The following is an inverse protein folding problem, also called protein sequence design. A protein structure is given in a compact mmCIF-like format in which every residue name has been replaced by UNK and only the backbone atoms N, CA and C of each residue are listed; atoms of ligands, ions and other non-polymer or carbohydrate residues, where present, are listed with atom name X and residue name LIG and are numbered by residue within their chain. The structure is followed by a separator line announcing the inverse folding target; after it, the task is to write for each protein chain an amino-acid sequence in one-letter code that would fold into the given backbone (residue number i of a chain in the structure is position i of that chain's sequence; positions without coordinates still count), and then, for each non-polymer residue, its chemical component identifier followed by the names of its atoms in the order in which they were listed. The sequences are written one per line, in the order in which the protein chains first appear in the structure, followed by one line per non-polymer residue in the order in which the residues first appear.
data_IF_742385978014
#
_entry.id   IF_742385978014
#
_cell.length_a   1.000
_cell.length_b   1.000
_cell.length_c   1.000
_cell.angle_alpha   90.00
_cell.angle_beta   90.00
_cell.angle_gamma   90.00
#
_symmetry.space_group_name_H-M   'P 1'
#
loop_
_entity.id
_entity.type
_entity.pdbx_description
1 polymer ?
#
# COMPACT_ATOMS: atom_id res chain seq x y z
N UNK A 1 -12.00 -1.79 -12.87
CA UNK A 1 -12.55 -0.06 -12.95
C UNK A 1 -11.18 0.57 -12.69
N UNK A 2 -10.67 0.54 -11.40
CA UNK A 2 -9.68 1.31 -11.04
C UNK A 2 -8.26 1.14 -12.38
N UNK A 3 -7.93 -0.05 -12.31
CA UNK A 3 -7.35 -0.54 -13.37
C UNK A 3 -7.34 -0.07 -14.77
N UNK A 4 -8.15 -0.28 -15.04
CA UNK A 4 -8.68 0.24 -16.31
C UNK A 4 -8.71 2.00 -16.18
N UNK A 5 -9.61 2.41 -15.15
CA UNK A 5 -8.93 4.22 -15.24
C UNK A 5 -7.34 4.57 -15.42
N UNK A 6 -6.46 3.87 -14.98
CA UNK A 6 -5.39 3.81 -14.64
C UNK A 6 -4.87 3.73 -16.40
N UNK A 7 -5.22 2.52 -17.02
CA UNK A 7 -4.98 2.38 -18.21
C UNK A 7 -5.18 3.36 -18.87
N UNK A 8 -6.28 4.24 -18.81
CA UNK A 8 -7.14 5.60 -19.72
C UNK A 8 -5.99 6.72 -19.46
N UNK A 9 -6.01 7.03 -18.01
CA UNK A 9 -4.69 8.12 -17.84
C UNK A 9 -3.64 7.60 -18.38
N UNK A 10 -2.77 6.88 -18.58
CA UNK A 10 -1.49 6.60 -19.37
C UNK A 10 -1.65 6.72 -20.39
N UNK A 11 -3.23 6.66 -21.13
CA UNK A 11 -3.04 7.85 -22.54
C UNK A 11 -2.56 9.27 -22.74
N UNK A 12 -3.09 9.45 -21.25
CA UNK A 12 -2.69 11.36 -21.26
C UNK A 12 -1.53 11.75 -21.30
N UNK A 13 -0.68 10.93 -21.06
CA UNK A 13 0.73 10.95 -20.78
C UNK A 13 1.55 10.81 -21.90
N UNK A 14 0.80 10.34 -22.89
CA UNK A 14 1.53 10.49 -24.11
C UNK A 14 1.42 11.80 -24.70
N UNK A 15 0.61 12.26 -24.42
CA UNK A 15 -0.06 13.88 -24.85
C UNK A 15 0.91 15.31 -24.13
N UNK A 16 1.20 14.45 -22.65
CA UNK A 16 2.31 15.02 -22.05
C UNK A 16 3.56 15.28 -22.29
N UNK A 17 4.03 14.43 -23.26
CA UNK A 17 5.55 14.06 -23.45
C UNK A 17 5.55 14.99 -25.12
N UNK A 18 4.21 14.82 -25.93
CA UNK A 18 4.70 15.93 -26.88
C UNK A 18 3.91 17.28 -26.80
N UNK A 19 3.18 17.30 -25.60
CA UNK A 19 3.67 18.95 -24.87
C UNK A 19 5.18 19.20 -24.99
N UNK A 20 5.79 18.79 -24.10
CA UNK A 20 7.27 18.84 -23.30
C UNK A 20 8.16 19.10 -24.44
N UNK A 21 8.27 18.19 -25.81
CA UNK A 21 8.62 18.19 -27.05
C UNK A 21 8.51 19.57 -27.42
N UNK A 22 7.22 20.20 -27.54
CA UNK A 22 7.08 21.58 -28.04
C UNK A 22 7.25 22.44 -27.19
N UNK A 23 8.00 22.32 -26.14
CA UNK A 23 8.73 23.21 -24.93
C UNK A 23 7.48 24.26 -24.27
N UNK A 24 6.22 23.31 -24.54
CA UNK A 24 5.06 24.47 -23.81
C UNK A 24 4.86 23.91 -22.91
N UNK A 25 5.51 24.28 -21.81
CA UNK A 25 5.07 24.15 -20.18
C UNK A 25 3.68 24.36 -19.64
N UNK A 26 3.01 24.84 -20.42
CA UNK A 26 1.15 25.17 -19.86
C UNK A 26 0.32 24.03 -20.16
N UNK A 27 0.68 23.38 -21.52
CA UNK A 27 0.31 22.10 -22.06
C UNK A 27 0.56 20.83 -21.16
N UNK A 28 1.91 21.50 -20.64
CA UNK A 28 2.38 20.30 -19.98
C UNK A 28 1.60 19.94 -18.55
N UNK A 29 1.59 20.95 -17.93
CA UNK A 29 0.90 21.03 -16.66
C UNK A 29 -0.55 20.95 -16.39
N UNK A 30 -1.02 21.26 -17.41
CA UNK A 30 -2.70 21.12 -18.02
C UNK A 30 -2.73 19.18 -17.97
N UNK A 31 -2.19 18.86 -18.49
CA UNK A 31 -2.12 17.44 -19.32
C UNK A 31 -1.83 16.73 -17.83
N UNK A 32 -0.60 16.65 -17.01
CA UNK A 32 -0.08 16.20 -15.79
C UNK A 32 -1.54 16.58 -14.31
N UNK A 33 -2.11 17.36 -14.52
CA UNK A 33 -3.19 17.61 -13.45
C UNK A 33 -4.43 17.31 -13.76
N UNK A 34 -4.51 16.92 -15.35
CA UNK A 34 -5.81 16.30 -16.22
C UNK A 34 -5.93 14.82 -15.39
N UNK A 35 -4.79 14.19 -15.26
CA UNK A 35 -4.84 12.95 -14.63
C UNK A 35 -5.47 12.70 -13.46
N UNK A 36 -5.45 13.72 -12.34
CA UNK A 36 -5.73 13.74 -11.07
C UNK A 36 -7.60 14.36 -11.34
N UNK A 37 -8.03 14.85 -12.15
CA UNK A 37 -8.94 15.16 -12.87
C UNK A 37 -9.82 14.05 -12.92
N UNK A 38 -9.26 12.91 -13.85
CA UNK A 38 -10.44 12.08 -14.73
C UNK A 38 -10.22 11.21 -13.12
N UNK A 39 -9.61 10.88 -12.28
CA UNK A 39 -10.01 10.14 -11.00
C UNK A 39 -10.45 10.36 -9.84
N UNK A 40 -10.38 12.40 -9.96
CA UNK A 40 -11.64 12.99 -9.21
C UNK A 40 -13.09 12.12 -9.67
N UNK A 41 -13.03 12.58 -11.35
CA UNK A 41 -14.47 12.58 -11.79
C UNK A 41 -15.13 11.03 -11.67
N UNK A 42 -14.31 10.26 -11.89
CA UNK A 42 -14.52 8.78 -11.67
C UNK A 42 -15.01 8.62 -10.58
N UNK A 43 -14.05 8.98 -9.48
CA UNK A 43 -14.70 8.84 -7.87
C UNK A 43 -15.77 9.24 -7.58
N UNK A 44 -15.76 10.55 -8.34
CA UNK A 44 -17.01 11.50 -7.98
C UNK A 44 -18.06 10.71 -8.08
N UNK A 45 -18.56 10.61 -9.84
CA UNK A 45 -19.78 9.55 -10.45
C UNK A 45 -19.94 8.48 -9.32
N UNK A 46 -19.01 7.50 -8.97
CA UNK A 46 -18.84 5.94 -8.29
C UNK A 46 -20.04 6.62 -6.97
N UNK A 47 -18.99 7.66 -6.14
CA UNK A 47 -19.57 7.88 -4.87
C UNK A 47 -20.96 8.66 -4.52
N UNK A 48 -20.92 9.17 -5.72
CA UNK A 48 -22.31 10.53 -6.24
C UNK A 48 -23.36 8.84 -6.62
N UNK A 49 -22.95 8.36 -7.77
CA UNK A 49 -23.81 7.29 -7.58
C UNK A 49 -24.35 6.54 -7.45
N UNK A 50 -23.82 6.14 -6.11
CA UNK A 50 -24.51 5.26 -4.82
C UNK A 50 -24.64 5.83 -3.63
N UNK A 51 -24.79 7.15 -3.73
CA UNK A 51 -25.46 7.92 -2.76
C UNK A 51 -26.82 8.19 -3.45
N UNK A 52 -26.91 8.23 -4.21
CA UNK A 52 -28.37 8.57 -4.74
C UNK A 52 -29.07 7.02 -4.80
N UNK A 53 -28.38 5.84 -4.74
CA UNK A 53 -29.32 4.82 -5.07
C UNK A 53 -28.80 3.98 -3.78
N UNK A 54 -28.79 4.69 -2.69
CA UNK A 54 -28.35 4.02 -1.49
C UNK A 54 -29.56 3.04 -1.30
N UNK A 55 -30.85 3.24 -1.46
CA UNK A 55 -32.15 2.29 -1.52
C UNK A 55 -31.97 0.85 -2.58
N UNK A 56 -31.56 1.29 -3.67
CA UNK A 56 -31.60 0.11 -3.86
C UNK A 56 -29.93 -0.84 -3.79
N UNK A 57 -28.93 0.05 -3.54
CA UNK A 57 -27.88 -0.73 -2.67
C UNK A 57 -28.02 -1.95 -1.12
N UNK A 58 -29.01 -1.03 -0.53
CA UNK A 58 -29.78 -1.63 0.61
C UNK A 58 -30.39 -3.18 0.34
N UNK A 59 -31.19 -2.81 -0.85
CA UNK A 59 -32.29 -4.16 -1.41
C UNK A 59 -31.45 -5.16 -1.74
N UNK A 60 -29.76 -4.61 -2.63
CA UNK A 60 -28.92 -5.73 -2.64
C UNK A 60 -28.97 -6.46 -1.85
N UNK A 61 -27.82 -5.94 -0.52
CA UNK A 61 -27.21 -6.26 0.08
C UNK A 61 -28.32 -7.04 1.19
N UNK A 62 -29.81 -6.82 0.98
CA UNK A 62 -30.16 -7.63 2.34
C UNK A 62 -30.74 -9.09 1.26
N UNK A 63 -30.32 -9.18 0.25
CA UNK A 63 -30.61 -10.01 -0.51
C UNK A 63 -29.48 -11.30 -0.61
N UNK A 64 -27.63 -10.66 0.39
CA UNK A 64 -26.86 -11.61 0.81
C UNK A 64 -27.47 -12.38 2.08
N UNK A 65 -27.28 -13.74 1.53
CA UNK A 65 -27.28 -14.82 3.10
C UNK A 65 -26.28 -14.43 3.97
N UNK A 66 -26.66 -14.48 5.44
CA UNK A 66 -26.67 -14.03 6.90
C UNK A 66 -24.58 -14.79 6.90
N UNK A 67 -24.87 -16.02 6.32
CA UNK A 67 -24.01 -16.75 6.32
C UNK A 67 -22.25 -16.07 5.37
N UNK A 68 -22.51 -16.01 4.58
CA UNK A 68 -21.87 -14.86 3.09
C UNK A 68 -21.48 -13.31 3.90
N UNK A 69 -22.06 -13.18 4.46
CA UNK A 69 -22.49 -11.23 5.47
C UNK A 69 -21.47 -11.80 6.37
N UNK A 70 -21.47 -12.84 7.05
CA UNK A 70 -20.59 -12.85 7.99
C UNK A 70 -19.26 -13.93 7.85
N UNK A 71 -19.05 -14.56 7.01
CA UNK A 71 -17.92 -14.93 6.12
C UNK A 71 -16.55 -13.88 5.68
N UNK A 72 -17.56 -12.82 4.72
CA UNK A 72 -17.14 -11.74 4.58
C UNK A 72 -16.38 -10.74 5.40
N UNK A 73 -17.15 -10.26 6.71
CA UNK A 73 -16.91 -9.45 7.73
C UNK A 73 -15.74 -10.33 8.61
N UNK A 74 -15.08 -11.54 8.46
CA UNK A 74 -14.55 -12.13 9.17
C UNK A 74 -12.95 -11.93 8.50
N UNK A 75 -13.54 -12.39 6.91
CA UNK A 75 -12.13 -11.94 6.00
C UNK A 75 -11.86 -10.90 6.18
N UNK A 76 -12.52 -9.88 6.00
CA UNK A 76 -12.26 -8.21 6.45
C UNK A 76 -11.03 -7.50 7.42
N UNK A 77 -11.47 -8.43 8.59
CA UNK A 77 -10.86 -8.63 9.83
C UNK A 77 -9.45 -9.03 9.66
N UNK A 78 -9.57 -9.75 8.56
CA UNK A 78 -8.14 -10.65 8.44
C UNK A 78 -7.13 -9.79 7.69
N UNK A 79 -7.91 -9.03 6.75
CA UNK A 79 -7.01 -8.11 5.51
C UNK A 79 -5.67 -7.36 6.19
N UNK A 80 -5.83 -6.73 7.45
CA UNK A 80 -4.59 -5.72 7.74
C UNK A 80 -3.34 -6.94 8.21
N UNK A 81 -4.11 -7.82 8.49
CA UNK A 81 -2.66 -8.81 8.87
C UNK A 81 -1.93 -9.57 7.65
N UNK A 82 -2.85 -10.01 6.80
CA UNK A 82 -2.15 -10.29 5.47
C UNK A 82 -1.38 -8.96 4.07
N UNK A 83 -2.12 -7.41 5.11
CA UNK A 83 -1.17 -6.74 4.68
C UNK A 83 0.52 -6.38 5.55
N UNK A 84 0.35 -6.64 6.77
CA UNK A 84 1.45 -6.70 7.32
C UNK A 84 2.30 -7.69 6.86
N UNK A 85 1.83 -9.11 6.63
CA UNK A 85 2.29 -10.30 6.10
C UNK A 85 3.36 -9.81 4.60
N UNK A 86 2.56 -9.15 3.91
CA UNK A 86 3.51 -8.96 2.79
C UNK A 86 4.14 -7.61 2.92
N UNK A 87 4.45 -6.55 3.44
CA UNK A 87 5.19 -6.06 3.70
C UNK A 87 6.34 -6.65 4.57
N UNK A 88 6.21 -7.12 5.60
CA UNK A 88 7.06 -7.88 6.48
C UNK A 88 7.97 -9.30 5.25
N UNK A 89 7.42 -9.64 4.19
CA UNK A 89 8.12 -10.40 3.62
C UNK A 89 8.92 -9.84 2.61
N UNK A 90 8.81 -8.77 2.24
CA UNK A 90 9.43 -7.75 1.59
C UNK A 90 10.53 -7.30 2.91
N UNK A 91 10.79 -6.95 4.00
CA UNK A 91 11.27 -6.41 4.89
C UNK A 91 12.47 -7.13 5.35
N UNK A 92 11.49 -8.24 5.79
CA UNK A 92 12.71 -9.50 6.67
C UNK A 92 13.50 -10.42 6.05
N UNK A 93 14.81 -10.00 5.95
CA UNK A 93 16.19 -10.41 6.00
C UNK A 93 16.30 -11.75 7.07
N UNK A 94 16.96 -12.90 6.99
CA UNK A 94 16.99 -13.76 7.63
C UNK A 94 17.63 -13.49 9.22
N UNK A 95 18.99 -12.31 8.88
CA UNK A 95 19.59 -11.83 9.98
C UNK A 95 18.92 -10.77 10.59
N UNK A 96 17.71 -10.36 10.46
CA UNK A 96 16.90 -9.31 11.20
C UNK A 96 15.46 -10.12 11.92
N UNK A 97 15.28 -11.57 11.45
CA UNK A 97 13.96 -12.23 12.07
C UNK A 97 14.17 -11.65 13.50
N UNK A 98 15.47 -12.44 14.31
CA UNK A 98 15.43 -12.00 15.99
C UNK A 98 14.77 -10.18 16.63
N UNK A 99 15.03 -8.89 15.49
CA UNK A 99 13.92 -7.91 15.86
C UNK A 99 13.24 -8.16 15.64
N UNK A 100 12.53 -8.28 14.69
CA UNK A 100 11.05 -8.67 14.38
C UNK A 100 9.99 -9.49 15.48
N UNK A 101 10.67 -10.70 15.89
CA UNK A 101 10.01 -11.37 16.89
C UNK A 101 10.33 -10.16 18.26
N UNK A 102 11.36 -9.41 18.44
CA UNK A 102 11.37 -8.80 19.84
C UNK A 102 10.65 -7.88 19.42
N UNK A 103 10.35 -7.19 18.44
CA UNK A 103 8.78 -6.39 18.42
C UNK A 103 7.69 -7.44 18.55
N UNK A 104 7.20 -8.02 17.92
CA UNK A 104 6.13 -9.12 18.59
C UNK A 104 6.08 -8.68 20.07
N UNK A 105 6.95 -9.55 20.51
CA UNK A 105 6.92 -10.15 22.07
C UNK A 105 6.53 -8.26 23.23
N UNK A 106 7.39 -7.44 22.70
CA UNK A 106 6.95 -6.05 23.09
C UNK A 106 5.78 -5.58 23.15
N UNK A 107 4.97 -5.94 21.82
CA UNK A 107 3.36 -5.66 22.12
C UNK A 107 3.05 -7.00 22.31
N UNK A 108 2.89 -7.91 22.29
CA UNK A 108 2.22 -8.84 23.34
C UNK A 108 2.46 -9.05 24.91
N UNK A 109 3.08 -9.09 24.90
CA UNK A 109 3.99 -8.93 26.46
C UNK A 109 3.68 -7.84 27.34
N UNK A 110 4.37 -6.92 26.86
CA UNK A 110 4.74 -5.65 27.44
C UNK A 110 3.07 -4.15 27.07
N UNK A 111 2.20 -4.95 26.20
CA UNK A 111 1.08 -4.12 25.40
C UNK A 111 1.68 -2.43 25.21
N UNK A 112 2.63 -2.51 24.88
CA UNK A 112 3.70 -1.53 24.11
C UNK A 112 2.66 -1.13 23.03
N UNK A 113 2.21 0.90 23.00
CA UNK A 113 1.73 1.10 21.72
C UNK A 113 2.63 1.04 20.66
N UNK A 114 2.29 0.82 19.69
CA UNK A 114 3.14 0.24 18.31
C UNK A 114 4.16 1.61 18.05
N UNK A 115 3.24 2.88 18.52
CA UNK A 115 4.95 3.95 18.50
C UNK A 115 5.88 4.08 19.57
N UNK A 116 5.41 3.67 20.28
CA UNK A 116 6.68 3.26 21.74
C UNK A 116 7.36 2.15 20.90
N UNK A 117 6.93 1.04 20.56
CA UNK A 117 8.29 -0.16 19.73
C UNK A 117 9.01 0.68 18.48
N UNK A 118 8.33 1.16 17.64
CA UNK A 118 8.94 1.50 16.42
C UNK A 118 10.17 2.65 16.87
N UNK A 119 9.68 3.72 17.66
CA UNK A 119 11.03 4.81 18.89
C UNK A 119 12.15 3.72 18.91
N UNK A 120 11.87 2.93 20.14
CA UNK A 120 12.90 1.71 20.44
C UNK A 120 13.83 1.13 19.31
N UNK A 121 12.78 0.64 18.27
CA UNK A 121 13.25 -0.27 16.97
C UNK A 121 14.36 0.77 16.07
N UNK A 122 13.71 1.96 15.97
CA UNK A 122 14.59 2.88 15.32
C UNK A 122 16.13 3.06 16.31
N UNK A 123 16.19 3.61 17.32
CA UNK A 123 17.15 3.46 17.97
C UNK A 123 18.24 2.41 18.19
N UNK A 124 17.43 1.75 18.32
CA UNK A 124 18.32 0.25 18.36
C UNK A 124 19.16 0.08 16.47
N UNK A 125 18.52 0.10 15.23
CA UNK A 125 18.60 0.30 14.21
C UNK A 125 19.81 0.97 13.48
N UNK A 126 19.37 2.08 14.22
CA UNK A 126 20.56 3.51 14.27
C UNK A 126 21.69 2.73 15.07
N UNK A 127 21.73 2.42 16.10
CA UNK A 127 23.13 1.90 17.03
C UNK A 127 23.43 0.31 16.91
N UNK A 128 22.84 0.10 15.40
CA UNK A 128 23.09 -1.03 15.10
C UNK A 128 24.36 -0.78 13.94
N UNK A 129 23.31 0.38 13.07
CA UNK A 129 24.27 0.90 11.62
C UNK A 129 25.38 1.68 12.06
N UNK A 130 25.46 2.14 13.00
CA UNK A 130 26.54 3.06 13.49
C UNK A 130 27.87 2.75 13.83
N UNK A 131 27.72 1.01 14.83
CA UNK A 131 28.42 -0.10 14.87
C UNK A 131 29.00 -0.77 13.89
N UNK A 132 27.96 -1.30 13.25
CA UNK A 132 28.49 -1.99 12.05
C UNK A 132 29.48 -1.21 11.11
N UNK A 133 29.22 0.13 11.01
CA UNK A 133 29.57 1.16 9.55
C UNK A 133 31.40 0.94 10.52
N UNK A 134 31.62 0.82 12.03
CA UNK A 134 32.69 1.09 12.57
C UNK A 134 34.09 -0.41 12.13
N UNK A 135 33.02 -1.68 12.31
CA UNK A 135 33.90 -2.84 12.29
C UNK A 135 33.38 -3.47 10.90
N UNK A 136 34.12 -3.82 9.93
CA UNK A 136 33.97 -4.59 8.40
C UNK A 136 33.32 -3.90 7.35
N UNK A 137 33.50 -3.59 6.41
CA UNK A 137 32.70 -3.46 5.06
C UNK A 137 32.32 -4.62 4.61
N UNK A 138 31.40 -4.96 5.24
CA UNK A 138 30.46 -6.13 4.55
C UNK A 138 29.54 -5.73 3.92
N UNK A 139 29.55 -5.92 2.78
CA UNK A 139 27.93 -5.47 1.31
C UNK A 139 26.86 -6.35 2.03
N UNK A 140 26.18 -5.61 2.25
CA UNK A 140 24.22 -6.14 2.15
C UNK A 140 24.16 -6.53 1.50
N UNK A 141 24.18 -7.65 1.27
CA UNK A 141 23.41 -8.66 0.53
C UNK A 141 21.67 -8.28 0.33
N UNK A 142 21.74 -7.71 -0.92
CA UNK A 142 20.37 -7.52 -1.51
C UNK A 142 20.28 -9.24 -2.11
N UNK A 143 19.56 -10.07 -1.09
CA UNK A 143 18.79 -10.96 -1.31
C UNK A 143 17.42 -10.80 -2.36
N UNK A 144 17.82 -10.95 -3.78
CA UNK A 144 17.08 -10.99 -4.94
C UNK A 144 15.51 -11.57 -4.56
N UNK A 145 14.58 -10.52 -4.12
CA UNK A 145 13.27 -11.14 -3.83
C UNK A 145 12.73 -12.46 -4.96
N UNK A 146 13.14 -13.74 -4.93
CA UNK A 146 12.57 -14.11 -5.98
C UNK A 146 10.86 -14.54 -6.32
N UNK A 147 10.53 -13.60 -7.22
CA UNK A 147 8.95 -13.75 -6.76
C UNK A 147 8.91 -14.81 -7.83
N UNK A 148 8.28 -16.17 -6.82
CA UNK A 148 8.28 -17.60 -7.68
C UNK A 148 6.83 -16.65 -8.35
N UNK A 149 6.86 -16.30 -9.27
CA UNK A 149 5.73 -15.76 -10.49
C UNK A 149 4.45 -16.95 -10.47
N UNK A 150 3.75 -17.06 -9.44
CA UNK A 150 2.52 -18.44 -9.43
C UNK A 150 1.73 -17.43 -9.27
N UNK A 151 1.33 -16.74 -10.57
CA UNK A 151 -0.02 -16.68 -11.20
C UNK A 151 0.39 -16.12 -12.86
#
# INVERSE_FOLDING_TARGET
MITATYTFATTLTSYAYKALDKKNFRGFRLAANATVCVFAVVGFIIGFGGAFSSEGLQKVISLIPAWLSAGLGVAGKMLPAIGFAMILNVMAKKELIPFVLFGYIAIAYLNLPVMGVAVIGTAIALLVFFHAGKENGESVEEVEVEFEDGI
#
